data_IF_358289198152
#
_entry.id   IF_358289198152
#
_cell.length_a   1.000
_cell.length_b   1.000
_cell.length_c   1.000
_cell.angle_alpha   90.00
_cell.angle_beta   90.00
_cell.angle_gamma   90.00
#
_symmetry.space_group_name_H-M   'P 1'
#
loop_
_entity.id
_entity.type
_entity.pdbx_description
1 polymer ?
#
# COMPACT_ATOMS: atom_id res chain seq x y z
N UNK A 1 4.79 16.02 4.40
CA UNK A 1 6.10 15.61 3.05
C UNK A 1 6.52 16.41 1.85
N UNK A 2 5.46 16.74 0.76
CA UNK A 2 5.61 17.85 0.18
C UNK A 2 6.15 16.91 -1.02
N UNK A 3 6.56 16.00 -1.20
CA UNK A 3 7.37 14.52 -1.76
C UNK A 3 6.43 14.92 -3.26
N UNK A 4 5.25 14.55 -3.30
CA UNK A 4 4.23 14.92 -4.89
C UNK A 4 3.70 15.44 -5.59
N UNK A 5 3.83 17.00 -4.79
CA UNK A 5 3.53 18.24 -5.33
C UNK A 5 1.91 18.11 -5.62
N UNK A 6 1.20 17.55 -5.66
CA UNK A 6 -0.13 17.31 -5.97
C UNK A 6 -1.37 18.02 -5.24
N UNK A 7 -0.96 18.37 -3.74
CA UNK A 7 -1.49 19.02 -3.17
C UNK A 7 -1.28 20.65 -3.47
N UNK A 8 -0.83 20.92 -4.45
CA UNK A 8 -0.51 22.82 -4.74
C UNK A 8 -2.07 23.70 -4.68
N UNK A 9 -1.42 24.97 -4.12
CA UNK A 9 -2.55 25.48 -4.13
C UNK A 9 -2.04 27.37 -4.14
N UNK A 10 -2.70 27.99 -4.23
CA UNK A 10 -2.34 29.63 -4.62
C UNK A 10 -2.77 30.32 -3.70
N UNK A 11 -2.01 30.68 -2.74
CA UNK A 11 -1.95 31.86 -1.57
C UNK A 11 -2.30 33.22 -2.01
N UNK A 12 -3.45 33.80 -1.91
CA UNK A 12 -3.41 35.52 -2.26
C UNK A 12 -2.40 36.20 -1.88
N UNK A 13 -1.74 37.03 -2.71
CA UNK A 13 -0.28 37.88 -2.08
C UNK A 13 0.76 37.14 -2.46
N UNK A 14 0.65 35.64 -2.86
CA UNK A 14 2.59 35.42 -3.21
C UNK A 14 2.29 35.07 -4.83
N UNK A 15 3.90 35.14 -5.13
CA UNK A 15 3.83 34.44 -6.27
C UNK A 15 3.94 33.35 -6.51
N UNK A 16 4.56 32.26 -5.51
CA UNK A 16 4.86 31.25 -5.33
C UNK A 16 3.44 30.27 -5.09
N UNK A 17 3.12 29.22 -5.43
CA UNK A 17 2.38 27.93 -5.30
C UNK A 17 3.13 27.47 -4.56
N UNK A 18 2.36 27.00 -3.07
CA UNK A 18 2.73 26.04 -2.07
C UNK A 18 1.97 24.94 -1.71
N UNK A 19 2.66 23.85 -1.07
CA UNK A 19 2.09 22.64 -1.04
C UNK A 19 1.26 22.68 0.02
N UNK A 20 0.12 22.55 0.17
CA UNK A 20 -0.91 22.31 1.55
C UNK A 20 -0.77 21.52 2.14
N UNK A 21 -0.16 20.44 2.08
CA UNK A 21 0.17 19.02 3.24
C UNK A 21 1.70 19.50 4.12
N UNK A 22 2.36 20.57 4.29
CA UNK A 22 3.96 20.41 4.85
C UNK A 22 3.61 22.41 5.27
N UNK A 23 2.67 23.12 5.38
CA UNK A 23 2.11 24.25 4.84
C UNK A 23 1.38 24.43 6.56
N UNK A 24 1.73 25.41 7.39
CA UNK A 24 0.90 25.94 8.56
C UNK A 24 -0.36 26.73 8.31
N UNK A 25 -1.42 26.52 8.38
CA UNK A 25 -2.22 27.43 8.16
C UNK A 25 -1.92 28.80 8.72
N UNK A 26 -2.55 29.82 9.06
CA UNK A 26 -2.17 31.35 9.40
C UNK A 26 -3.82 31.85 9.15
N UNK A 27 -4.14 32.75 10.77
CA UNK A 27 -5.50 33.71 10.35
C UNK A 27 -5.22 34.72 9.12
N UNK A 28 -6.49 35.12 8.64
CA UNK A 28 -6.28 36.16 7.48
C UNK A 28 -5.26 35.16 5.98
N UNK A 29 -5.18 33.84 6.26
CA UNK A 29 -4.90 33.35 4.91
C UNK A 29 -5.82 33.03 3.80
N UNK A 30 -5.81 33.92 2.66
CA UNK A 30 -6.44 33.30 1.71
C UNK A 30 -6.28 32.49 0.42
N UNK A 31 -6.56 31.77 0.34
CA UNK A 31 -6.33 30.05 -0.44
C UNK A 31 -7.36 29.79 -1.74
N UNK A 32 -6.67 29.94 -2.62
CA UNK A 32 -7.16 29.33 -3.96
C UNK A 32 -6.76 28.29 -4.16
N UNK A 33 -7.59 26.94 -4.22
CA UNK A 33 -7.65 25.25 -4.31
C UNK A 33 -7.56 25.31 -5.48
N UNK A 34 -8.62 25.78 -6.55
CA UNK A 34 -8.83 25.26 -8.43
C UNK A 34 -8.63 26.79 -9.17
N UNK A 35 -7.25 27.52 -8.81
CA UNK A 35 -7.69 28.85 -9.73
C UNK A 35 -6.46 27.89 -11.25
N UNK A 36 -6.45 28.59 -12.60
CA UNK A 36 -5.95 28.50 -13.47
C UNK A 36 -4.41 27.51 -13.35
N UNK A 37 -3.48 28.54 -12.43
CA UNK A 37 -2.44 28.06 -12.10
C UNK A 37 -2.19 26.99 -11.64
N UNK A 38 -3.21 26.59 -10.27
CA UNK A 38 -3.36 25.29 -9.64
C UNK A 38 -3.74 24.02 -10.67
N UNK A 39 -4.41 24.15 -11.51
CA UNK A 39 -4.72 23.44 -12.15
C UNK A 39 -3.52 22.96 -13.04
N UNK A 40 -2.69 23.37 -13.76
CA UNK A 40 -2.07 23.56 -14.81
C UNK A 40 -0.57 22.87 -13.88
N UNK A 41 -0.12 23.23 -12.62
CA UNK A 41 0.99 22.48 -12.10
C UNK A 41 0.35 21.14 -11.37
N UNK A 42 -0.97 20.99 -10.83
CA UNK A 42 -1.41 19.64 -10.52
C UNK A 42 -1.13 18.79 -11.66
N UNK A 43 -2.08 19.32 -13.17
CA UNK A 43 -1.68 18.14 -14.64
C UNK A 43 -0.25 18.04 -14.52
N UNK A 44 0.74 19.22 -14.72
CA UNK A 44 1.71 19.19 -15.23
C UNK A 44 2.78 17.98 -14.01
N UNK A 45 2.84 17.64 -12.52
CA UNK A 45 2.93 17.04 -11.55
C UNK A 45 2.53 15.64 -11.27
N UNK A 46 1.24 15.32 -11.52
CA UNK A 46 0.45 14.02 -12.08
C UNK A 46 1.14 13.43 -13.28
N UNK A 47 1.57 14.00 -14.27
CA UNK A 47 2.18 13.54 -15.70
C UNK A 47 3.42 12.96 -15.43
N UNK A 48 4.49 14.03 -14.66
CA UNK A 48 5.32 13.65 -14.55
C UNK A 48 5.54 12.24 -13.51
N UNK A 49 4.70 11.97 -12.33
CA UNK A 49 4.91 11.20 -12.12
C UNK A 49 4.15 9.40 -12.98
N UNK A 50 3.64 10.04 -13.73
CA UNK A 50 2.95 9.07 -14.46
C UNK A 50 4.31 8.42 -15.81
N UNK A 51 5.11 9.15 -15.65
CA UNK A 51 6.39 9.34 -16.67
C UNK A 51 6.78 8.32 -16.33
N UNK A 52 7.14 8.16 -14.36
CA UNK A 52 8.08 7.03 -13.69
C UNK A 52 6.81 6.13 -13.30
N UNK A 53 5.86 5.84 -13.82
CA UNK A 53 5.00 4.72 -13.29
C UNK A 53 4.90 3.56 -14.27
N UNK A 54 4.80 2.63 -13.79
CA UNK A 54 4.30 1.58 -15.12
C UNK A 54 2.97 1.02 -14.76
N UNK A 55 2.01 1.56 -15.42
CA UNK A 55 0.57 1.75 -15.47
C UNK A 55 -0.17 0.92 -16.49
N UNK A 56 0.15 -0.60 -15.97
CA UNK A 56 -0.51 -1.67 -16.50
C UNK A 56 -1.90 -1.84 -15.69
N UNK A 57 -2.59 -0.91 -15.61
CA UNK A 57 -3.54 -0.80 -14.73
C UNK A 57 -4.74 -2.11 -14.28
N UNK A 58 -5.00 -3.12 -16.13
CA UNK A 58 -5.58 -4.11 -16.00
C UNK A 58 -5.14 -5.30 -15.35
N UNK A 59 -4.22 -5.38 -15.09
CA UNK A 59 -3.29 -6.25 -13.94
C UNK A 59 -2.75 -6.30 -12.67
N UNK A 60 -3.01 -4.60 -12.67
CA UNK A 60 -2.58 -4.01 -11.57
C UNK A 60 -3.55 -4.69 -10.07
N UNK A 61 -2.68 -5.00 -8.34
CA UNK A 61 -3.75 -5.03 -7.64
C UNK A 61 -4.08 -3.94 -6.85
N UNK A 62 -4.40 -2.52 -7.49
CA UNK A 62 -4.64 -1.81 -6.91
C UNK A 62 -5.65 -0.91 -8.11
N UNK A 63 -6.05 -1.81 -9.67
CA UNK A 63 -6.85 -1.54 -10.12
C UNK A 63 -8.54 -1.28 -9.70
N UNK A 64 -8.81 -0.40 -10.39
CA UNK A 64 -10.36 0.38 -9.71
C UNK A 64 -10.30 1.21 -8.38
N UNK A 65 -9.27 0.51 -7.70
CA UNK A 65 -9.35 1.31 -6.09
C UNK A 65 -7.43 2.03 -6.32
N UNK A 66 -7.38 3.33 -7.08
CA UNK A 66 -5.77 3.57 -7.33
C UNK A 66 -6.03 4.92 -7.16
N UNK A 67 -5.59 5.65 -6.24
CA UNK A 67 -5.70 7.16 -5.75
C UNK A 67 -4.61 8.36 -7.50
N UNK A 68 -3.81 7.45 -7.81
CA UNK A 68 -2.98 8.04 -9.30
C UNK A 68 -4.36 8.22 -10.12
N UNK A 69 -4.35 6.74 -10.46
CA UNK A 69 -5.61 6.72 -11.68
C UNK A 69 -6.89 7.78 -11.57
N UNK A 70 -7.20 7.46 -10.52
CA UNK A 70 -8.30 9.07 -10.00
C UNK A 70 -7.96 10.03 -10.39
N UNK A 71 -6.95 10.48 -9.57
CA UNK A 71 -6.01 11.54 -10.19
C UNK A 71 -6.17 11.73 -11.84
N UNK A 72 -5.60 11.22 -12.36
CA UNK A 72 -5.35 11.11 -14.03
C UNK A 72 -6.46 11.61 -14.40
N UNK A 73 -7.91 10.81 -14.26
CA UNK A 73 -9.12 10.73 -15.07
C UNK A 73 -9.95 12.32 -14.16
N UNK A 74 -9.54 12.66 -13.06
CA UNK A 74 -10.27 13.73 -12.54
C UNK A 74 -9.55 15.47 -13.12
N UNK A 75 -7.98 15.23 -13.47
CA UNK A 75 -7.32 16.16 -14.23
C UNK A 75 -7.30 15.57 -15.93
N UNK A 76 -8.08 15.09 -16.29
CA UNK A 76 -8.11 14.78 -17.52
C UNK A 76 -6.98 14.51 -17.97
N UNK A 77 -5.64 13.43 -17.80
CA UNK A 77 -4.78 13.19 -18.51
C UNK A 77 -4.89 11.91 -19.79
N UNK A 78 -4.97 12.63 -20.72
CA UNK A 78 -4.82 11.80 -22.05
C UNK A 78 -3.69 11.70 -22.77
N UNK A 79 -2.18 12.44 -22.09
CA UNK A 79 -0.92 12.73 -22.93
C UNK A 79 -0.13 12.84 -22.27
N UNK A 80 1.21 12.23 -22.50
CA UNK A 80 2.15 12.21 -21.45
C UNK A 80 3.42 12.84 -21.99
N UNK A 81 3.54 14.17 -22.39
CA UNK A 81 4.41 14.91 -22.70
C UNK A 81 5.91 14.78 -21.98
N UNK A 82 6.22 14.25 -21.28
CA UNK A 82 7.18 13.73 -20.21
C UNK A 82 7.95 12.28 -21.08
N UNK A 83 9.00 12.10 -21.01
CA UNK A 83 9.87 11.01 -21.98
C UNK A 83 9.87 9.82 -20.37
N UNK A 84 9.06 8.36 -20.59
CA UNK A 84 8.98 7.37 -19.86
C UNK A 84 10.93 6.95 -19.12
N UNK A 85 10.43 7.03 -17.85
CA UNK A 85 11.60 6.31 -17.17
C UNK A 85 11.49 5.73 -16.17
N UNK A 86 10.82 4.50 -16.27
CA UNK A 86 9.92 3.10 -15.36
C UNK A 86 11.42 2.35 -14.96
N UNK A 87 11.89 2.50 -13.71
CA UNK A 87 12.80 2.01 -12.83
C UNK A 87 12.56 0.72 -12.54
N UNK A 88 13.14 -0.10 -12.88
CA UNK A 88 13.32 -1.75 -12.29
C UNK A 88 14.07 -2.17 -11.22
N UNK A 89 13.72 -2.65 -10.18
CA UNK A 89 14.86 -3.37 -9.31
C UNK A 89 14.07 -4.52 -8.88
N UNK A 90 15.08 -5.66 -8.33
CA UNK A 90 14.81 -6.73 -8.09
C UNK A 90 14.26 -7.10 -6.98
N UNK A 91 13.63 -7.68 -6.75
CA UNK A 91 12.77 -8.45 -5.54
C UNK A 91 12.73 -9.54 -4.63
N UNK A 92 12.76 -9.92 -3.68
CA UNK A 92 12.80 -10.92 -3.53
C UNK A 92 11.26 -11.66 -3.22
N UNK A 93 10.88 -12.52 -3.60
CA UNK A 93 9.51 -12.99 -4.16
C UNK A 93 8.86 -14.20 -2.96
N UNK A 94 10.05 -14.19 -2.56
CA UNK A 94 9.87 -15.14 -0.91
C UNK A 94 9.31 -14.84 0.22
N UNK A 95 9.45 -13.32 0.37
CA UNK A 95 9.34 -12.18 1.12
C UNK A 95 7.87 -12.24 1.30
N UNK A 96 7.20 -12.16 2.35
CA UNK A 96 5.59 -11.80 2.91
C UNK A 96 5.39 -10.89 2.24
N UNK A 97 6.19 -9.53 2.08
CA UNK A 97 6.18 -8.26 1.34
C UNK A 97 6.47 -7.71 -0.04
N UNK A 98 5.57 -7.54 -0.99
CA UNK A 98 6.35 -7.17 -1.86
C UNK A 98 6.29 -5.81 -2.20
N UNK A 99 7.38 -5.61 -2.92
CA UNK A 99 7.91 -4.31 -3.83
C UNK A 99 7.77 -4.67 -5.45
N UNK A 100 7.09 -3.54 -5.75
CA UNK A 100 6.98 -3.22 -7.52
C UNK A 100 7.47 -1.66 -7.19
N UNK A 101 8.61 -1.89 -7.47
CA UNK A 101 9.63 -0.53 -8.22
C UNK A 101 9.31 0.02 -9.05
N UNK A 102 8.72 -0.31 -9.93
CA UNK A 102 7.72 0.24 -11.30
C UNK A 102 6.50 1.09 -10.98
N UNK A 103 5.75 0.39 -9.90
CA UNK A 103 4.78 1.18 -9.56
C UNK A 103 4.91 2.14 -8.72
N UNK A 104 6.47 2.47 -8.40
CA UNK A 104 6.36 3.42 -6.71
C UNK A 104 6.32 4.81 -7.54
N UNK A 105 5.40 5.71 -6.77
CA UNK A 105 5.14 7.19 -7.01
C UNK A 105 6.17 7.78 -6.23
N UNK A 106 7.16 7.45 -5.44
CA UNK A 106 8.60 8.29 -4.56
C UNK A 106 7.21 9.17 -3.82
N UNK A 107 6.55 8.92 -3.23
CA UNK A 107 5.60 9.86 -2.10
C UNK A 107 6.41 9.75 -1.38
N UNK A 108 7.03 8.72 -0.45
CA UNK A 108 7.78 8.88 0.80
C UNK A 108 6.42 8.16 1.95
N UNK A 109 5.46 7.95 1.72
CA UNK A 109 4.41 7.60 2.74
C UNK A 109 4.81 6.50 3.69
N UNK A 110 5.49 5.32 2.99
CA UNK A 110 5.81 4.64 3.51
C UNK A 110 6.72 4.40 4.81
N UNK A 111 7.81 5.37 4.01
CA UNK A 111 9.12 5.65 5.00
C UNK A 111 8.15 6.49 6.16
N UNK A 112 7.53 7.44 6.10
CA UNK A 112 7.01 7.84 7.04
C UNK A 112 6.22 7.04 7.90
N UNK A 113 5.54 6.30 7.62
CA UNK A 113 4.59 5.45 8.34
C UNK A 113 5.32 4.33 9.26
N UNK A 114 6.44 3.98 8.11
CA UNK A 114 7.42 2.88 9.14
C UNK A 114 8.88 3.75 9.90
N UNK A 115 8.92 4.78 9.82
CA UNK A 115 9.83 5.39 10.98
C UNK A 115 9.22 5.93 12.04
N UNK A 116 7.65 7.14 11.67
CA UNK A 116 7.76 8.05 13.02
C UNK A 116 6.18 7.41 13.32
N UNK A 117 5.31 6.35 12.88
CA UNK A 117 4.59 5.73 13.67
C UNK A 117 5.26 4.48 14.34
N UNK A 118 5.61 3.44 13.26
CA UNK A 118 6.20 1.85 13.88
C UNK A 118 7.28 2.26 14.36
N UNK A 119 8.31 3.24 14.41
CA UNK A 119 9.54 3.34 15.03
C UNK A 119 10.64 2.70 14.64
N UNK A 120 10.34 2.17 13.09
CA UNK A 120 11.24 0.68 12.61
C UNK A 120 12.21 0.72 11.80
N UNK A 121 12.08 2.38 10.89
CA UNK A 121 12.68 3.20 10.26
C UNK A 121 13.21 2.03 9.03
N UNK A 122 12.41 0.49 8.17
CA UNK A 122 13.16 -0.40 7.31
C UNK A 122 13.39 0.80 5.71
N UNK A 123 12.27 1.43 5.46
CA UNK A 123 12.34 2.15 4.23
C UNK A 123 13.55 3.51 4.58
N UNK A 124 14.10 4.14 3.34
CA UNK A 124 14.61 5.46 3.32
C UNK A 124 14.85 5.68 2.11
N UNK A 125 15.05 6.60 1.63
CA UNK A 125 15.52 7.38 0.58
C UNK A 125 16.74 7.21 -0.22
N UNK A 126 17.08 6.43 -1.44
CA UNK A 126 18.10 6.26 -2.35
C UNK A 126 18.48 6.86 -3.11
N UNK A 127 19.55 7.26 -3.39
CA UNK A 127 20.23 7.76 -4.91
C UNK A 127 19.47 9.34 -4.59
N UNK A 128 19.53 9.91 -5.56
CA UNK A 128 19.11 11.65 -5.73
C UNK A 128 19.04 12.13 -7.46
N UNK A 129 18.35 13.23 -7.30
CA UNK A 129 17.67 13.46 -8.56
C UNK A 129 16.36 12.29 -9.18
N UNK A 130 16.62 12.39 -10.45
CA UNK A 130 16.28 11.64 -11.28
C UNK A 130 15.96 10.10 -10.86
N UNK A 131 17.03 10.11 -10.44
CA UNK A 131 17.52 8.44 -9.78
C UNK A 131 17.02 8.28 -8.23
N UNK A 132 16.14 8.84 -7.96
CA UNK A 132 15.55 9.08 -6.00
C UNK A 132 14.57 8.05 -6.00
N UNK A 133 15.27 6.89 -5.08
CA UNK A 133 13.63 5.72 -5.04
C UNK A 133 13.83 5.51 -3.77
N UNK A 134 12.83 4.36 -3.29
CA UNK A 134 12.28 4.61 -1.71
C UNK A 134 12.85 2.62 -1.75
N UNK A 135 13.94 2.50 -0.62
CA UNK A 135 14.45 1.35 -0.77
C UNK A 135 14.65 0.92 0.69
N UNK A 136 14.72 -0.49 0.60
CA UNK A 136 15.57 -0.93 2.23
C UNK A 136 16.31 -0.04 3.04
N UNK A 137 16.36 0.60 4.01
CA UNK A 137 17.23 1.36 4.58
C UNK A 137 19.19 1.27 4.43
N UNK A 138 20.18 1.74 3.52
CA UNK A 138 21.33 0.83 3.41
C UNK A 138 21.50 -0.02 2.18
N UNK A 139 20.10 0.13 1.51
CA UNK A 139 20.22 -0.97 0.13
C UNK A 139 20.06 -2.16 0.76
N UNK A 140 19.77 -2.68 2.07
CA UNK A 140 19.86 -4.48 2.52
C UNK A 140 19.25 -5.02 1.88
N UNK A 141 19.30 -5.96 1.69
CA UNK A 141 18.32 -7.16 1.44
C UNK A 141 16.90 -7.18 2.53
N UNK A 142 15.18 -6.85 2.50
CA UNK A 142 14.17 -7.15 3.26
C UNK A 142 14.46 -8.19 3.95
N UNK A 143 15.19 -9.25 3.64
CA UNK A 143 15.52 -10.28 4.83
C UNK A 143 16.18 -9.84 6.23
N UNK A 144 17.46 -8.89 5.48
CA UNK A 144 18.59 -8.68 6.44
C UNK A 144 18.01 -7.53 7.43
N UNK A 145 16.32 -6.82 6.87
CA UNK A 145 16.07 -5.72 7.69
C UNK A 145 15.11 -6.43 9.14
N UNK A 146 15.29 -5.50 10.05
CA UNK A 146 14.20 -5.94 11.14
C UNK A 146 12.55 -5.54 10.93
N UNK A 147 12.38 -6.61 10.07
CA UNK A 147 10.89 -5.93 9.46
C UNK A 147 9.87 -6.52 10.72
N UNK A 148 9.44 -5.99 11.23
CA UNK A 148 8.25 -6.90 11.82
C UNK A 148 6.91 -7.17 11.08
N UNK A 149 7.01 -7.36 9.62
CA UNK A 149 5.63 -7.72 9.03
C UNK A 149 4.36 -7.18 9.08
N UNK A 150 4.39 -5.30 9.56
CA UNK A 150 3.37 -5.04 10.57
C UNK A 150 2.20 -4.69 9.28
N UNK A 151 2.57 -4.61 8.41
CA UNK A 151 1.40 -4.20 6.88
C UNK A 151 1.10 -2.41 6.75
N UNK A 152 1.65 -2.32 7.49
CA UNK A 152 1.56 -0.64 7.73
C UNK A 152 1.55 0.33 6.05
N UNK A 153 2.98 0.28 5.51
CA UNK A 153 3.82 0.45 4.54
C UNK A 153 2.55 0.14 3.32
N UNK A 154 1.93 -1.25 3.20
CA UNK A 154 1.10 -1.46 2.22
C UNK A 154 -0.19 -0.28 2.37
N UNK A 155 -0.90 -0.43 3.12
CA UNK A 155 -2.35 0.20 3.75
C UNK A 155 -1.95 1.89 3.01
N UNK A 156 -0.61 2.36 3.56
CA UNK A 156 -0.12 3.84 3.28
C UNK A 156 0.29 3.99 1.85
N UNK A 157 0.44 2.79 0.93
CA UNK A 157 0.82 3.06 -0.66
C UNK A 157 -0.45 3.58 -1.16
N UNK A 158 -0.42 5.08 -1.59
CA UNK A 158 -1.40 5.02 -2.46
C UNK A 158 -1.39 4.38 -4.05
N UNK A 159 -0.89 3.39 -4.18
CA UNK A 159 -0.50 2.75 -5.99
C UNK A 159 -0.13 1.23 -5.41
N UNK A 160 -0.16 0.50 -6.13
CA UNK A 160 0.39 -1.00 -6.04
C UNK A 160 1.94 -1.52 -6.00
N UNK A 161 2.57 -0.10 -5.30
CA UNK A 161 3.99 -0.61 -5.28
C UNK A 161 4.26 -1.43 -4.16
N UNK A 162 3.74 -1.67 -3.00
CA UNK A 162 3.85 -2.32 -1.69
C UNK A 162 2.33 -3.42 -1.88
N UNK A 163 2.66 -4.62 -1.64
CA UNK A 163 1.96 -5.23 -1.64
C UNK A 163 1.91 -6.37 -0.94
N UNK A 164 1.15 -7.20 -0.05
CA UNK A 164 1.50 -8.97 0.17
C UNK A 164 1.48 -9.42 -0.60
N UNK A 165 2.42 -10.79 -0.53
CA UNK A 165 2.57 -12.03 -1.44
C UNK A 165 0.93 -13.00 -1.49
N UNK A 166 0.77 -13.22 -2.43
CA UNK A 166 -0.58 -13.63 -2.77
C UNK A 166 -0.12 -15.49 -2.69
N UNK A 167 -0.66 -16.05 -1.74
CA UNK A 167 -0.22 -17.49 -1.47
C UNK A 167 -1.75 -18.22 -1.85
N UNK A 168 -2.46 -17.80 -2.28
CA UNK A 168 -4.15 -18.17 -2.77
C UNK A 168 -4.30 -19.72 -3.34
N UNK A 169 -3.20 -19.87 -4.39
CA UNK A 169 -3.18 -20.72 -5.71
C UNK A 169 -2.71 -21.77 -4.79
N UNK A 170 -1.28 -21.50 -3.59
CA UNK A 170 -0.95 -22.80 -3.19
C UNK A 170 -1.36 -23.19 -2.22
N UNK A 171 -2.54 -22.57 -1.63
CA UNK A 171 -3.14 -23.06 -1.00
C UNK A 171 -4.15 -23.82 -1.39
N UNK A 172 -4.88 -23.48 -2.42
CA UNK A 172 -5.85 -24.49 -3.66
C UNK A 172 -5.03 -25.73 -3.86
N UNK A 173 -3.76 -25.91 -4.32
CA UNK A 173 -3.07 -26.62 -4.39
C UNK A 173 -2.69 -27.65 -3.15
N UNK A 174 -2.65 -26.78 -2.12
CA UNK A 174 -2.97 -27.98 -0.79
C UNK A 174 -3.85 -28.55 -0.74
N UNK A 175 -4.85 -27.95 -0.66
CA UNK A 175 -6.34 -28.66 -0.36
C UNK A 175 -6.96 -29.89 -1.30
N UNK A 176 -6.05 -29.12 -3.00
CA UNK A 176 -6.80 -30.11 -4.02
C UNK A 176 -5.42 -31.78 -3.80
N UNK A 177 -4.62 -31.75 -2.88
CA UNK A 177 -3.68 -32.90 -2.58
C UNK A 177 -4.04 -33.76 -1.61
N UNK A 178 -4.31 -34.75 -1.81
CA UNK A 178 -4.90 -35.55 -0.69
C UNK A 178 -3.81 -36.34 0.01
N UNK A 179 -2.65 -36.32 -0.38
CA UNK A 179 -1.84 -36.16 0.98
C UNK A 179 -1.44 -35.31 1.45
N UNK A 180 -1.96 -34.55 1.71
CA UNK A 180 -1.46 -33.06 2.73
C UNK A 180 -2.60 -33.21 3.22
N UNK A 181 -2.18 -32.90 5.07
CA UNK A 181 -3.48 -32.36 5.70
C UNK A 181 -3.52 -31.06 5.48
N UNK A 182 -4.63 -30.11 5.90
CA UNK A 182 -4.82 -28.55 5.94
C UNK A 182 -5.15 -28.32 6.99
N UNK A 183 -4.33 -27.44 7.57
CA UNK A 183 -4.76 -27.38 8.66
C UNK A 183 -4.50 -25.27 8.11
N UNK A 184 -5.67 -24.79 8.75
CA UNK A 184 -5.95 -23.25 9.19
C UNK A 184 -5.67 -22.78 10.42
N UNK A 185 -5.37 -21.67 10.77
CA UNK A 185 -5.54 -21.06 11.79
C UNK A 185 -5.97 -19.53 11.33
N UNK A 186 -6.58 -19.17 11.89
CA UNK A 186 -7.79 -17.69 12.20
C UNK A 186 -6.83 -16.73 12.70
N UNK A 187 -5.92 -15.69 11.68
CA UNK A 187 -5.68 -14.36 12.79
C UNK A 187 -6.80 -13.71 13.54
N UNK A 188 -6.30 -13.02 14.75
CA UNK A 188 -7.16 -12.14 15.70
C UNK A 188 -7.75 -10.82 14.67
N UNK A 189 -7.11 -10.41 13.58
CA UNK A 189 -7.37 -9.37 12.94
C UNK A 189 -8.89 -9.87 11.90
N UNK A 190 -8.37 -10.92 11.00
CA UNK A 190 -8.81 -11.45 10.13
C UNK A 190 -10.50 -11.63 10.92
N UNK A 191 -10.49 -12.07 11.76
CA UNK A 191 -11.87 -12.93 12.50
C UNK A 191 -12.65 -11.75 12.92
N UNK A 192 -12.29 -10.81 13.06
CA UNK A 192 -12.97 -9.53 13.27
C UNK A 192 -13.42 -8.50 11.82
N UNK A 193 -12.25 -8.85 11.22
CA UNK A 193 -12.73 -7.95 10.12
C UNK A 193 -13.62 -8.62 8.65
N UNK A 194 -13.70 -10.14 8.74
CA UNK A 194 -13.90 -10.50 7.56
C UNK A 194 -15.56 -10.37 7.11
N UNK A 195 -15.89 -9.77 7.95
CA UNK A 195 -17.77 -10.36 7.58
C UNK A 195 -17.97 -8.85 7.08
N UNK A 196 -16.91 -7.72 6.88
CA UNK A 196 -17.21 -6.10 6.55
C UNK A 196 -16.43 -6.31 5.14
N UNK A 197 -15.20 -7.05 5.25
CA UNK A 197 -14.91 -7.59 3.80
C UNK A 197 -16.11 -8.11 2.68
N UNK A 198 -16.92 -8.99 3.53
CA UNK A 198 -18.14 -10.11 2.96
C UNK A 198 -19.56 -9.15 3.07
N UNK A 199 -19.60 -7.88 2.90
CA UNK A 199 -20.63 -6.91 3.22
C UNK A 199 -21.39 -7.79 4.02
N UNK A 200 -21.09 -8.12 5.38
CA UNK A 200 -22.07 -8.84 6.70
C UNK A 200 -22.19 -7.69 7.27
N UNK A 201 -23.25 -8.06 7.77
CA UNK A 201 -23.30 -7.02 9.75
C UNK A 201 -22.54 -7.79 10.57
N UNK A 202 -22.38 -6.76 11.46
CA UNK A 202 -21.11 -7.67 12.37
C UNK A 202 -21.79 -8.51 13.68
N UNK A 203 -23.04 -8.63 13.57
CA UNK A 203 -23.83 -9.54 14.43
C UNK A 203 -24.23 -11.25 13.55
N UNK A 204 -23.73 -10.95 12.17
CA UNK A 204 -23.77 -12.21 11.15
C UNK A 204 -22.69 -12.62 11.22
N UNK A 205 -21.48 -12.03 10.97
CA UNK A 205 -20.17 -12.80 11.16
C UNK A 205 -19.73 -13.13 11.97
N UNK A 206 -20.29 -13.98 12.76
CA UNK A 206 -19.75 -15.17 14.08
C UNK A 206 -18.23 -16.15 13.59
N UNK A 207 -17.42 -16.39 14.28
CA UNK A 207 -16.42 -17.23 14.39
C UNK A 207 -16.69 -18.50 13.67
N UNK A 208 -18.02 -19.04 14.43
CA UNK A 208 -18.46 -20.61 13.89
C UNK A 208 -18.33 -20.45 12.45
N UNK A 209 -18.64 -19.14 12.14
CA UNK A 209 -19.22 -18.97 10.19
C UNK A 209 -18.27 -19.27 9.80
N UNK A 210 -17.08 -18.38 9.76
CA UNK A 210 -15.84 -18.34 9.18
C UNK A 210 -15.03 -19.66 9.47
N UNK A 211 -14.71 -20.65 10.05
CA UNK A 211 -14.60 -21.61 10.62
C UNK A 211 -15.22 -22.99 9.97
N UNK A 212 -16.38 -22.91 9.54
CA UNK A 212 -17.58 -23.93 8.57
C UNK A 212 -17.03 -23.17 7.74
N UNK A 213 -16.79 -22.17 7.21
CA UNK A 213 -16.53 -21.63 5.41
C UNK A 213 -15.18 -22.65 4.90
N UNK A 214 -14.39 -22.68 6.07
CA UNK A 214 -12.95 -23.22 5.50
C UNK A 214 -12.88 -24.53 5.70
N UNK A 215 -13.73 -25.52 6.44
CA UNK A 215 -14.03 -26.97 6.55
C UNK A 215 -14.77 -26.89 4.86
N UNK A 216 -15.97 -26.34 4.74
CA UNK A 216 -16.44 -26.64 3.78
C UNK A 216 -15.41 -26.19 2.20
N UNK A 217 -14.20 -25.54 2.38
CA UNK A 217 -13.64 -25.22 1.09
C UNK A 217 -12.31 -26.46 1.36
N UNK A 218 -12.71 -27.23 2.24
CA UNK A 218 -11.30 -28.71 1.89
C UNK A 218 -10.46 -28.70 3.50
N UNK A 219 -10.11 -27.33 4.30
CA UNK A 219 -9.57 -27.98 4.97
C UNK A 219 -10.00 -28.75 6.10
N UNK A 220 -9.41 -29.51 6.51
CA UNK A 220 -9.14 -31.08 7.43
C UNK A 220 -9.57 -30.45 9.33
N UNK A 221 -8.41 -29.23 9.69
CA UNK A 221 -8.66 -28.46 10.26
C UNK A 221 -8.57 -27.29 10.18
N UNK A 222 -9.58 -26.46 11.45
CA UNK A 222 -9.44 -24.87 11.46
C UNK A 222 -9.22 -24.62 12.74
N UNK A 223 -8.76 -24.08 13.36
CA UNK A 223 -8.73 -23.43 14.59
C UNK A 223 -8.59 -21.63 14.65
N UNK A 224 -9.14 -21.35 15.92
CA UNK A 224 -9.50 -20.06 16.03
C UNK A 224 -8.00 -19.88 16.97
N UNK A 225 -7.08 -18.69 16.85
CA UNK A 225 -5.60 -18.14 17.42
C UNK A 225 -6.28 -18.12 18.84
N UNK A 226 -7.30 -17.77 19.75
CA UNK A 226 -7.64 -18.55 20.88
C UNK A 226 -7.19 -19.85 21.56
N UNK A 227 -7.43 -21.01 20.87
CA UNK A 227 -6.58 -22.00 21.00
C UNK A 227 -4.95 -22.10 20.82
N UNK A 228 -4.37 -21.29 20.63
CA UNK A 228 -2.95 -21.82 20.10
C UNK A 228 -2.55 -20.23 21.02
N UNK A 229 -3.02 -19.60 21.64
CA UNK A 229 -2.81 -18.87 23.20
C UNK A 229 -2.80 -19.51 24.30
N UNK A 230 -4.03 -20.29 24.22
CA UNK A 230 -4.46 -20.93 25.55
C UNK A 230 -3.65 -22.04 25.93
N UNK A 231 -3.14 -22.78 24.60
CA UNK A 231 -2.07 -23.51 24.37
C UNK A 231 -0.55 -23.06 24.72
N UNK A 232 -0.44 -21.75 24.63
CA UNK A 232 1.50 -21.08 25.13
C UNK A 232 0.91 -21.28 26.35
N UNK A 233 0.13 -20.77 26.45
CA UNK A 233 -0.16 -20.15 28.31
C UNK A 233 0.04 -21.53 29.05
N UNK A 234 -0.53 -22.66 28.71
CA UNK A 234 -0.34 -24.20 29.58
C UNK A 234 1.08 -24.58 29.58
N UNK A 235 1.59 -24.09 28.50
CA UNK A 235 3.45 -24.87 27.71
C UNK A 235 4.53 -23.93 28.06
N UNK A 236 3.88 -22.99 28.85
CA UNK A 236 5.18 -21.60 29.30
C UNK A 236 5.05 -21.43 30.67
#
# INVERSE_FOLDING_TARGET
IAACRVCLVEVVGKEQLVTSCNNKVQEGLEILTNSPRVRVARKQNVQLILSQHDFKCATCVRSGNCTLQTLSNDLNIIDLPFKERVEHAPWDKNFPLIRDTEKCIKCMRCIQVCDKVQGLGIWDVTSTGSRTTVNVKGNRKITDADCALCGQCITHCPVGALRERDDTEKVWDAIADEKKTVVVQIAPAVRTAWGEAMGMKREDATVGKILDAWKRMGADYVFDTSFSADLTIMEE
#
